data_IF_942818163080
#
_entry.id   IF_942818163080
#
_cell.length_a   1.000
_cell.length_b   1.000
_cell.length_c   1.000
_cell.angle_alpha   90.00
_cell.angle_beta   90.00
_cell.angle_gamma   90.00
#
_symmetry.space_group_name_H-M   'P 1'
#
loop_
_entity.id
_entity.type
_entity.pdbx_description
1 polymer ?
#
# COMPACT_ATOMS: atom_id res chain seq x y z
N UNK A 1 4.39 -3.15 -16.77
CA UNK A 1 3.47 -4.28 -15.28
C UNK A 1 2.33 -4.22 -16.00
N UNK A 2 1.84 -5.38 -15.65
CA UNK A 2 0.52 -5.92 -16.06
C UNK A 2 -0.72 -5.58 -14.86
N UNK A 3 -1.42 -5.17 -14.48
CA UNK A 3 -2.03 -5.08 -13.43
C UNK A 3 -2.74 -6.66 -12.51
N UNK A 4 -1.79 -7.37 -13.14
CA UNK A 4 -2.47 -8.81 -12.56
C UNK A 4 -2.17 -8.81 -11.26
N UNK A 5 -1.21 -8.44 -10.21
CA UNK A 5 -0.43 -8.05 -9.43
C UNK A 5 -0.98 -7.47 -8.15
N UNK A 6 -2.13 -6.01 -8.63
CA UNK A 6 -2.50 -5.78 -7.22
C UNK A 6 -3.91 -6.06 -7.24
N UNK A 7 -4.48 -6.80 -5.96
CA UNK A 7 -5.41 -7.04 -5.20
C UNK A 7 -6.42 -6.04 -4.09
N UNK A 8 -6.98 -5.40 -4.74
CA UNK A 8 -8.35 -4.83 -3.49
C UNK A 8 -9.14 -5.70 -3.06
N UNK A 9 -8.94 -6.29 -1.76
CA UNK A 9 -9.96 -6.66 -0.94
C UNK A 9 -10.64 -6.17 -0.08
N UNK A 10 -11.45 -6.54 0.13
CA UNK A 10 -12.65 -6.20 1.52
C UNK A 10 -12.58 -7.08 2.47
N UNK A 11 -12.88 -6.64 3.42
CA UNK A 11 -12.55 -7.35 5.16
C UNK A 11 -12.65 -8.48 5.33
N UNK A 12 -11.80 -9.38 5.92
CA UNK A 12 -11.99 -10.79 6.29
C UNK A 12 -10.84 -11.63 5.08
N UNK A 13 -9.91 -10.90 4.83
CA UNK A 13 -8.93 -12.13 4.33
C UNK A 13 -7.83 -12.20 4.87
N UNK A 14 -7.94 -13.36 5.44
CA UNK A 14 -6.67 -14.26 5.81
C UNK A 14 -5.98 -14.65 4.88
N UNK A 15 -4.52 -13.81 4.42
CA UNK A 15 -3.30 -14.44 4.58
C UNK A 15 -3.33 -15.29 3.47
N UNK A 16 -2.60 -15.20 2.20
CA UNK A 16 -1.36 -15.77 1.56
C UNK A 16 -0.38 -15.25 0.85
N UNK A 17 -0.06 -13.82 1.30
CA UNK A 17 0.99 -12.67 0.93
C UNK A 17 2.35 -13.48 1.43
N UNK A 18 2.54 -14.11 2.17
CA UNK A 18 3.94 -14.58 2.91
C UNK A 18 5.06 -14.92 2.07
N UNK A 19 4.39 -15.51 0.86
CA UNK A 19 4.94 -16.84 -0.14
C UNK A 19 5.58 -15.44 -1.20
N UNK A 20 5.82 -14.27 -1.35
CA UNK A 20 5.77 -13.76 -2.74
C UNK A 20 6.17 -12.57 -2.88
N UNK A 21 7.44 -12.35 -1.74
CA UNK A 21 8.03 -10.70 -1.08
C UNK A 21 9.28 -11.12 -1.93
N UNK A 22 9.83 -11.82 -2.71
CA UNK A 22 11.04 -12.10 -3.04
C UNK A 22 11.25 -11.36 -4.34
N UNK A 23 10.33 -11.06 -5.26
CA UNK A 23 10.66 -10.55 -6.78
C UNK A 23 10.34 -9.16 -6.88
N UNK A 24 9.41 -8.92 -5.96
CA UNK A 24 8.98 -7.45 -5.74
C UNK A 24 10.57 -6.85 -5.05
N UNK A 25 11.09 -6.99 -4.05
CA UNK A 25 11.76 -6.07 -3.39
C UNK A 25 12.99 -6.15 -4.26
N UNK A 26 13.44 -6.75 -5.28
CA UNK A 26 14.51 -6.26 -6.63
C UNK A 26 13.65 -5.38 -7.34
N UNK A 27 12.69 -5.42 -7.52
CA UNK A 27 11.60 -4.01 -8.43
C UNK A 27 11.83 -3.29 -7.80
N UNK A 28 11.47 -3.32 -6.28
CA UNK A 28 11.48 -1.77 -5.91
C UNK A 28 13.02 -1.17 -5.46
N UNK A 29 13.50 -1.91 -5.39
CA UNK A 29 15.06 -1.55 -5.11
C UNK A 29 15.96 -1.25 -5.86
N UNK A 30 15.17 -1.03 -7.31
CA UNK A 30 15.93 -1.01 -8.67
C UNK A 30 14.64 0.62 -8.65
N UNK A 31 13.97 0.49 -8.43
CA UNK A 31 12.95 2.27 -8.28
C UNK A 31 14.29 3.08 -7.25
N UNK A 32 14.39 2.91 -6.35
CA UNK A 32 15.01 3.58 -5.17
C UNK A 32 16.56 3.92 -6.06
N UNK A 33 16.81 3.32 -6.54
CA UNK A 33 18.04 3.67 -7.03
C UNK A 33 18.64 4.01 -8.40
N UNK A 34 17.14 3.96 -8.87
CA UNK A 34 16.93 5.05 -10.36
C UNK A 34 16.06 5.83 -10.53
N UNK A 35 15.68 7.06 -9.84
CA UNK A 35 13.92 7.08 -10.04
C UNK A 35 14.07 7.61 -11.30
N UNK A 36 14.81 8.04 -11.56
CA UNK A 36 14.45 8.89 -13.45
C UNK A 36 13.75 7.46 -14.43
N UNK A 37 13.96 6.82 -14.10
CA UNK A 37 12.99 5.02 -14.55
C UNK A 37 11.31 5.36 -14.03
N UNK A 38 11.31 5.88 -13.18
CA UNK A 38 10.23 6.04 -12.68
C UNK A 38 9.13 6.90 -13.58
N UNK A 39 9.57 8.27 -13.88
CA UNK A 39 9.55 9.14 -15.07
C UNK A 39 8.68 8.55 -16.28
N UNK A 40 9.27 7.19 -16.64
CA UNK A 40 8.49 6.29 -18.00
C UNK A 40 7.11 5.44 -17.69
N UNK A 41 7.66 5.16 -16.26
CA UNK A 41 6.28 4.31 -15.94
C UNK A 41 5.25 5.24 -15.45
N UNK A 42 5.13 6.31 -15.09
CA UNK A 42 3.83 7.27 -14.74
C UNK A 42 2.76 6.83 -15.40
N UNK A 43 2.58 7.25 -17.18
CA UNK A 43 1.22 7.00 -17.57
C UNK A 43 0.79 6.04 -17.92
N UNK A 44 1.90 4.44 -17.65
CA UNK A 44 0.88 3.26 -17.33
C UNK A 44 0.57 3.38 -15.79
N UNK A 45 1.02 3.76 -15.46
CA UNK A 45 0.70 3.49 -13.66
C UNK A 45 -0.64 4.32 -12.93
N UNK A 46 -0.69 5.47 -13.70
CA UNK A 46 -2.37 6.39 -13.73
C UNK A 46 -3.20 5.63 -14.08
N UNK A 47 -3.34 4.81 -14.95
CA UNK A 47 -4.43 3.95 -15.44
C UNK A 47 -5.01 2.76 -14.46
N UNK A 48 -3.63 2.62 -14.13
CA UNK A 48 -3.72 0.83 -12.99
C UNK A 48 -4.01 1.56 -11.95
N UNK A 49 -3.81 2.22 -11.20
CA UNK A 49 -3.81 3.22 -9.97
C UNK A 49 -5.48 3.06 -10.24
N UNK A 50 -5.85 4.16 -11.20
CA UNK A 50 -7.97 4.45 -11.26
C UNK A 50 -8.58 2.56 -11.30
N UNK A 51 -7.78 1.66 -12.09
CA UNK A 51 -8.44 0.42 -12.08
C UNK A 51 -8.40 -0.43 -11.13
N UNK A 52 -7.16 -0.34 -10.00
CA UNK A 52 -7.06 -0.63 -9.04
C UNK A 52 -8.13 -0.41 -7.54
N UNK A 53 -8.32 1.09 -7.92
CA UNK A 53 -9.15 2.00 -7.02
C UNK A 53 -10.89 1.47 -7.31
N UNK A 54 -11.21 1.44 -8.35
CA UNK A 54 -12.35 1.86 -8.69
C UNK A 54 -13.34 1.07 -8.06
N UNK A 55 -12.77 -0.42 -7.60
CA UNK A 55 -13.78 -0.63 -6.63
C UNK A 55 -14.33 -0.31 -5.32
N UNK A 56 -13.07 0.11 -4.67
CA UNK A 56 -13.08 1.03 -2.81
C UNK A 56 -14.29 2.15 -3.14
N UNK A 57 -15.33 1.91 -2.09
CA UNK A 57 -16.17 2.53 -2.05
C UNK A 57 -15.62 3.51 -0.75
N UNK A 58 -15.35 4.66 -1.22
CA UNK A 58 -14.37 5.32 -0.66
C UNK A 58 -15.67 6.29 0.62
N UNK A 59 -16.74 6.67 0.92
CA UNK A 59 -18.02 6.95 1.60
C UNK A 59 -17.14 6.16 3.01
N UNK A 60 -17.16 5.19 2.38
CA UNK A 60 -17.52 4.17 3.88
C UNK A 60 -16.20 3.36 4.53
N UNK A 61 -15.34 3.92 3.44
CA UNK A 61 -13.79 3.25 4.12
C UNK A 61 -13.44 3.82 5.18
N UNK A 62 -13.42 3.28 5.75
CA UNK A 62 -12.32 4.38 7.10
C UNK A 62 -11.14 3.59 7.64
N UNK A 63 -10.79 2.35 7.23
CA UNK A 63 -9.16 1.80 7.03
C UNK A 63 -8.78 1.07 5.85
N UNK A 64 -8.06 1.55 5.83
CA UNK A 64 -7.21 0.83 4.00
C UNK A 64 -6.32 0.78 4.55
N UNK A 65 -5.58 -0.38 3.79
CA UNK A 65 -3.91 -1.10 4.41
C UNK A 65 -4.19 -1.35 3.08
N UNK A 66 -2.37 -1.25 2.98
CA UNK A 66 -1.52 -1.60 1.87
C UNK A 66 -0.25 -2.65 1.91
N UNK A 67 -0.01 -3.93 1.42
CA UNK A 67 1.27 -4.54 1.57
C UNK A 67 2.01 -3.82 0.51
N UNK A 68 3.30 -4.20 0.87
CA UNK A 68 4.07 -3.75 -0.08
C UNK A 68 4.17 -2.89 -1.21
N UNK A 69 4.08 -1.49 -0.23
CA UNK A 69 4.13 -0.27 -0.71
C UNK A 69 4.96 0.48 -1.74
N UNK A 70 6.38 0.15 -1.39
CA UNK A 70 7.77 0.58 -1.70
C UNK A 70 7.61 1.76 -1.82
N UNK A 71 8.07 2.37 -2.99
CA UNK A 71 7.74 3.87 -2.84
C UNK A 71 6.31 4.69 -2.83
N UNK A 72 5.89 3.79 -2.64
CA UNK A 72 4.11 4.62 -2.22
C UNK A 72 3.28 5.30 -3.35
N UNK A 73 3.65 4.81 -4.43
CA UNK A 73 2.93 4.73 -6.14
C UNK A 73 1.18 5.00 -5.79
N UNK A 74 0.83 4.36 -4.79
CA UNK A 74 -0.68 4.17 -4.02
C UNK A 74 -0.78 5.03 -3.14
N UNK A 75 0.14 5.84 -2.19
CA UNK A 75 -0.10 6.07 -1.28
C UNK A 75 -0.93 7.18 -1.25
N UNK A 76 -0.50 8.29 -2.27
CA UNK A 76 -1.49 9.74 -2.26
C UNK A 76 -2.36 9.33 -3.08
N UNK A 77 -2.58 8.55 -4.31
CA UNK A 77 -3.79 8.61 -4.63
C UNK A 77 -5.21 7.97 -3.58
N UNK A 78 -4.74 6.92 -2.82
CA UNK A 78 -5.50 6.67 -1.82
C UNK A 78 -5.73 7.79 -0.74
N UNK A 79 -5.00 8.84 0.13
CA UNK A 79 -5.01 9.78 0.86
C UNK A 79 -5.81 11.16 -0.20
N UNK A 80 -6.01 11.00 -1.50
CA UNK A 80 -6.42 12.20 -2.11
C UNK A 80 -8.14 11.31 -2.05
N UNK A 81 -8.69 10.62 -1.45
CA UNK A 81 -9.68 9.75 -2.07
C UNK A 81 -10.02 9.40 -0.68
N UNK A 82 -9.18 8.88 0.49
CA UNK A 82 -10.05 8.89 1.80
C UNK A 82 -10.56 9.56 2.18
N UNK A 83 -11.50 9.52 3.24
CA UNK A 83 -12.72 10.49 4.29
C UNK A 83 -11.06 11.50 5.05
N UNK A 84 -11.83 12.23 5.76
CA UNK A 84 -10.83 13.23 6.73
C UNK A 84 -10.47 12.48 7.96
N UNK A 85 -11.35 11.46 8.27
CA UNK A 85 -11.24 10.68 9.32
C UNK A 85 -10.62 8.93 9.44
N UNK A 86 -10.47 9.04 7.94
CA UNK A 86 -10.05 7.65 7.78
C UNK A 86 -8.37 7.30 7.72
N UNK A 87 -8.22 6.35 7.79
CA UNK A 87 -6.75 5.72 7.96
C UNK A 87 -5.86 4.61 6.81
N UNK A 88 -5.13 5.35 6.57
CA UNK A 88 -3.68 4.18 5.67
C UNK A 88 -3.27 3.93 6.53
N UNK A 89 -2.95 2.85 6.52
CA UNK A 89 -1.52 1.85 7.14
C UNK A 89 -1.09 0.97 6.07
N UNK A 90 0.05 1.35 5.96
CA UNK A 90 1.02 0.58 5.11
C UNK A 90 1.96 -0.32 5.84
N UNK A 91 2.22 -1.41 4.95
CA UNK A 91 2.83 -2.65 5.98
C UNK A 91 4.30 -3.08 4.81
N UNK A 92 5.11 -2.96 5.07
CA UNK A 92 6.65 -3.37 4.23
C UNK A 92 7.49 -4.06 5.49
N UNK A 93 8.08 -5.16 4.70
CA UNK A 93 9.52 -5.45 5.46
C UNK A 93 10.35 -5.32 5.22
N UNK A 94 10.70 -4.19 4.53
CA UNK A 94 12.08 -3.23 3.85
C UNK A 94 11.77 -2.09 4.70
N UNK A 95 12.67 -2.12 5.79
CA UNK A 95 13.00 -1.12 6.84
C UNK A 95 13.22 0.57 5.92
N UNK A 96 13.98 0.07 4.50
CA UNK A 96 14.28 2.17 4.23
C UNK A 96 13.07 2.00 3.07
N UNK A 97 12.65 1.75 2.71
CA UNK A 97 11.00 1.84 2.43
C UNK A 97 10.08 2.56 3.19
N UNK A 98 10.21 1.58 4.67
CA UNK A 98 8.95 2.56 5.47
C UNK A 98 9.89 4.03 6.03
N UNK A 99 11.13 3.91 6.40
CA UNK A 99 11.50 5.91 6.48
C UNK A 99 11.50 6.21 4.88
N UNK A 100 12.18 6.27 3.91
CA UNK A 100 11.45 6.90 3.17
C UNK A 100 9.86 7.35 3.13
N UNK A 101 8.94 6.42 3.77
CA UNK A 101 7.49 6.72 3.28
C UNK A 101 7.32 7.59 4.21
N UNK A 102 7.93 7.18 5.94
CA UNK A 102 7.54 8.48 6.59
C UNK A 102 7.82 9.62 6.96
N UNK A 103 9.43 9.80 5.88
CA UNK A 103 9.63 11.18 6.00
C UNK A 103 8.96 12.14 4.38
N UNK A 104 8.56 10.98 3.19
CA UNK A 104 7.92 11.49 2.49
C UNK A 104 6.73 11.92 2.65
N UNK A 105 5.72 11.10 3.23
CA UNK A 105 4.35 11.71 3.52
C UNK A 105 4.08 11.99 5.15
N UNK A 106 3.27 13.18 5.62
CA UNK A 106 3.24 14.12 6.51
C UNK A 106 1.88 13.87 6.67
N UNK A 107 1.14 13.24 5.98
CA UNK A 107 -0.48 13.40 6.66
C UNK A 107 -0.68 12.53 7.72
N UNK A 108 -1.38 12.90 8.50
CA UNK A 108 -1.96 12.39 10.07
C UNK A 108 -2.44 11.48 9.86
N UNK A 109 -3.53 10.87 8.81
CA UNK A 109 -4.31 9.71 8.43
C UNK A 109 -2.72 8.06 8.06
N UNK A 110 -1.84 8.73 7.97
CA UNK A 110 -1.16 7.82 7.29
C UNK A 110 0.10 7.08 8.22
N UNK A 111 0.28 5.84 7.93
CA UNK A 111 0.82 5.55 8.94
C UNK A 111 1.54 4.68 7.83
N UNK A 112 2.88 4.30 8.20
CA UNK A 112 4.26 3.08 7.89
C UNK A 112 4.56 2.92 8.77
N UNK A 113 4.18 1.00 8.12
CA UNK A 113 4.60 0.40 9.59
C UNK A 113 6.01 -0.62 9.40
N UNK A 114 6.83 -0.71 9.72
CA UNK A 114 7.97 -2.00 9.36
C UNK A 114 7.71 -3.54 9.92
N UNK A 115 7.06 -4.12 9.24
CA UNK A 115 6.03 -5.22 9.45
C UNK A 115 6.27 -6.18 8.44
N UNK A 116 5.95 -7.77 8.77
CA UNK A 116 4.92 -8.45 7.59
C UNK A 116 3.26 -8.36 7.50
N UNK A 117 3.06 -8.53 6.31
CA UNK A 117 1.39 -8.71 6.03
C UNK A 117 0.64 -9.94 7.13
N UNK A 118 1.46 -10.74 7.19
CA UNK A 118 1.17 -11.46 8.81
C UNK A 118 0.60 -11.13 9.89
N UNK A 119 0.79 -10.01 9.90
CA UNK A 119 0.89 -9.24 11.26
C UNK A 119 0.02 -8.08 11.14
N UNK A 120 -0.84 -8.11 10.54
CA UNK A 120 -1.52 -7.10 9.93
C UNK A 120 -2.79 -6.84 10.85
N UNK A 121 -3.13 -7.88 11.28
CA UNK A 121 -4.61 -7.72 12.57
C UNK A 121 -4.07 -7.15 14.39
N UNK A 122 -2.78 -7.51 13.91
CA UNK A 122 -1.81 -6.64 14.98
C UNK A 122 -1.35 -5.38 14.89
N UNK A 123 -0.85 -5.09 13.77
CA UNK A 123 -0.98 -3.81 13.24
C UNK A 123 -1.88 -2.87 13.05
N UNK A 124 -3.37 -3.35 12.87
CA UNK A 124 -4.33 -2.33 12.61
C UNK A 124 -4.64 -2.17 13.90
N UNK A 125 -5.05 -3.38 14.55
CA UNK A 125 -5.42 -2.83 16.64
C UNK A 125 -4.50 -1.95 17.23
N UNK A 126 -3.02 -1.78 17.18
CA UNK A 126 -1.68 -1.15 17.63
C UNK A 126 -2.17 -0.01 17.10
N UNK A 127 -2.73 0.55 15.82
CA UNK A 127 -3.19 2.04 15.66
C UNK A 127 -4.99 2.11 16.24
N UNK A 128 -5.63 1.12 16.75
CA UNK A 128 -6.85 1.59 17.26
C UNK A 128 -7.72 1.21 16.44
N UNK A 129 -7.62 0.44 15.31
CA UNK A 129 -8.81 -0.01 14.72
C UNK A 129 -9.00 -1.52 14.94
N UNK A 130 -10.25 -2.18 14.84
CA UNK A 130 -10.84 -3.17 14.77
C UNK A 130 -10.43 -4.23 13.98
N UNK A 131 -10.46 -3.66 12.36
CA UNK A 131 -9.91 -4.29 11.00
C UNK A 131 -9.78 -3.31 9.83
N UNK A 132 -9.33 -3.83 8.83
CA UNK A 132 -9.47 -2.78 7.56
C UNK A 132 -10.93 -2.87 6.53
N UNK A 133 -11.15 -1.78 6.09
CA UNK A 133 -12.37 -2.11 4.84
C UNK A 133 -11.73 -2.93 3.76
N UNK A 134 -10.52 -1.89 3.05
CA UNK A 134 -9.58 -2.50 2.05
C UNK A 134 -8.36 -2.73 2.14
N UNK A 135 -7.84 -4.06 1.44
CA UNK A 135 -6.70 -4.40 1.46
C UNK A 135 -6.26 -4.26 0.10
N UNK A 136 -5.10 -3.72 -0.25
CA UNK A 136 -4.38 -3.36 -1.27
C UNK A 136 -2.90 -4.28 -1.53
N UNK A 137 -3.12 -5.30 -2.18
CA UNK A 137 -1.50 -6.06 -2.14
C UNK A 137 -0.84 -5.53 -3.54
N UNK A 138 0.32 -4.93 -3.28
CA UNK A 138 1.24 -4.63 -4.33
C UNK A 138 2.04 -6.07 -4.03
N UNK A 139 1.96 -7.47 -3.54
CA UNK A 139 2.71 -8.21 -3.29
C UNK A 139 2.42 -9.28 -4.94
N UNK A 140 3.14 -9.84 -5.60
CA UNK A 140 2.78 -10.60 -6.75
C UNK A 140 2.01 -11.81 -6.19
#
# INVERSE_FOLDING_TARGET
MTARNAIVERRGIRQKAARLFGQWGVFFRGFLEHPKMVGSIIPSSRFTIEKMLAPVDWERCEVFVEYGPGVGTFCQPVLDRLRRDGTLIVIDTNPLYIDYLQKHFGDSRFHAVHGSAADVEQIVRAIGHDGADYVLSGLP
#
